data_IF_740783012421
#
_entry.id   IF_740783012421
#
_cell.length_a   1.000
_cell.length_b   1.000
_cell.length_c   1.000
_cell.angle_alpha   90.00
_cell.angle_beta   90.00
_cell.angle_gamma   90.00
#
_symmetry.space_group_name_H-M   'P 1'
#
loop_
_entity.id
_entity.type
_entity.pdbx_description
1 polymer ?
#
# COMPACT_ATOMS: atom_id res chain seq x y z
N UNK A 1 -43.56 39.29 26.75
CA UNK A 1 -42.87 40.88 25.04
C UNK A 1 -42.46 39.65 24.10
N UNK A 2 -42.86 38.70 23.82
CA UNK A 2 -43.52 39.23 22.33
C UNK A 2 -42.43 38.76 21.23
N UNK A 3 -42.41 37.94 20.29
CA UNK A 3 -43.34 37.20 19.38
C UNK A 3 -41.72 36.54 18.51
N UNK A 4 -42.36 34.97 18.31
CA UNK A 4 -43.36 34.67 17.23
C UNK A 4 -42.81 34.08 15.49
N UNK A 5 -42.58 33.19 15.05
CA UNK A 5 -42.86 32.47 13.74
C UNK A 5 -41.85 31.36 13.46
N UNK A 6 -42.21 30.16 13.54
CA UNK A 6 -43.07 29.23 12.49
C UNK A 6 -43.94 29.79 11.69
N UNK A 7 -43.72 28.61 10.48
CA UNK A 7 -44.31 28.22 9.41
C UNK A 7 -44.33 28.85 8.02
N UNK A 8 -43.89 27.78 7.09
CA UNK A 8 -45.22 27.38 5.75
C UNK A 8 -43.85 26.85 4.68
N UNK A 9 -44.11 25.33 4.34
CA UNK A 9 -45.35 24.72 3.58
C UNK A 9 -44.19 24.73 2.15
N UNK A 10 -44.03 23.91 1.23
CA UNK A 10 -45.26 23.31 0.41
C UNK A 10 -44.77 23.38 -1.15
N UNK A 11 -44.96 22.03 -1.61
CA UNK A 11 -45.46 21.65 -2.97
C UNK A 11 -44.95 22.28 -4.50
N UNK A 12 -44.54 21.43 -5.20
CA UNK A 12 -44.21 21.41 -6.34
C UNK A 12 -44.41 20.34 -7.63
N UNK A 13 -45.08 19.79 -7.95
CA UNK A 13 -45.38 18.15 -8.74
C UNK A 13 -45.44 18.71 -10.38
N UNK A 14 -45.37 17.83 -11.00
CA UNK A 14 -45.50 17.26 -12.41
C UNK A 14 -44.84 18.65 -13.67
N UNK A 15 -44.51 18.17 -14.74
CA UNK A 15 -44.37 17.59 -15.87
C UNK A 15 -43.14 17.79 -17.00
N UNK A 16 -43.12 16.41 -17.18
CA UNK A 16 -43.24 16.44 -19.09
C UNK A 16 -43.07 14.98 -19.15
N UNK A 17 -43.83 14.32 -20.29
CA UNK A 17 -43.64 12.77 -20.79
C UNK A 17 -43.73 13.05 -22.04
N UNK A 18 -43.11 12.04 -22.84
CA UNK A 18 -43.26 11.58 -24.59
C UNK A 18 -42.17 12.06 -24.94
N UNK A 19 -41.58 10.92 -25.77
CA UNK A 19 -40.99 11.18 -26.87
C UNK A 19 -40.23 9.76 -27.39
N UNK A 20 -40.94 8.89 -27.98
CA UNK A 20 -40.71 7.32 -28.42
C UNK A 20 -39.96 7.44 -29.80
N UNK A 21 -38.65 7.18 -30.11
CA UNK A 21 -38.52 6.52 -31.41
C UNK A 21 -37.10 5.65 -31.88
N UNK A 22 -37.77 4.53 -31.96
CA UNK A 22 -37.02 2.99 -32.52
C UNK A 22 -36.11 3.36 -33.87
N UNK A 23 -34.54 3.21 -34.09
CA UNK A 23 -34.21 2.81 -35.18
C UNK A 23 -33.32 1.72 -34.76
N UNK A 24 -33.66 0.56 -35.48
CA UNK A 24 -33.24 -0.87 -35.33
C UNK A 24 -32.46 -0.63 -36.71
N UNK A 25 -30.98 -0.37 -36.91
CA UNK A 25 -30.46 -0.76 -38.05
C UNK A 25 -30.06 -2.31 -38.06
N UNK A 26 -30.60 -2.74 -39.62
CA UNK A 26 -30.11 -3.94 -39.93
C UNK A 26 -28.66 -3.65 -40.49
N UNK A 27 -28.14 -4.54 -40.61
CA UNK A 27 -27.13 -4.89 -42.01
C UNK A 27 -27.12 -6.28 -42.11
N UNK A 28 -27.43 -7.46 -43.14
CA UNK A 28 -26.93 -8.60 -43.15
C UNK A 28 -26.17 -8.20 -44.69
N UNK A 29 -25.22 -8.99 -44.41
CA UNK A 29 -24.62 -10.01 -45.23
C UNK A 29 -23.72 -9.32 -46.72
N UNK A 30 -23.06 -9.17 -47.58
CA UNK A 30 -22.42 -10.59 -48.52
C UNK A 30 -21.75 -11.67 -48.31
N UNK A 31 -22.31 -12.92 -48.50
CA UNK A 31 -21.40 -13.73 -48.45
C UNK A 31 -20.61 -13.92 -49.95
N UNK A 32 -19.13 -14.49 -49.59
CA UNK A 32 -18.18 -14.56 -50.77
C UNK A 32 -18.03 -16.03 -50.53
N UNK A 33 -18.24 -16.67 -51.77
CA UNK A 33 -17.69 -18.33 -51.66
C UNK A 33 -17.03 -18.37 -53.19
N UNK A 34 -16.22 -19.68 -52.93
CA UNK A 34 -15.22 -20.64 -53.52
C UNK A 34 -13.88 -19.66 -53.66
N UNK A 35 -12.49 -21.25 -53.49
CA UNK A 35 -12.84 -22.41 -54.06
C UNK A 35 -11.71 -23.01 -53.68
N UNK A 36 -11.67 -24.51 -52.96
CA UNK A 36 -10.74 -25.35 -53.44
C UNK A 36 -9.36 -25.18 -53.53
N UNK A 37 -8.26 -25.60 -52.74
CA UNK A 37 -7.74 -27.32 -53.31
C UNK A 37 -6.99 -27.76 -52.41
N UNK A 38 -7.09 -28.80 -52.41
CA UNK A 38 -6.24 -30.15 -51.61
C UNK A 38 -4.99 -30.15 -51.23
N UNK A 39 -4.22 -30.60 -49.83
CA UNK A 39 -2.98 -30.86 -49.74
C UNK A 39 -3.64 -31.59 -48.53
N UNK A 40 -3.82 -32.50 -48.68
CA UNK A 40 -3.41 -33.65 -47.17
C UNK A 40 -1.98 -34.10 -46.96
N UNK A 41 -1.13 -32.98 -44.94
CA UNK A 41 0.12 -33.76 -44.93
C UNK A 41 -1.27 -34.47 -43.60
N UNK A 42 -0.90 -35.99 -42.86
CA UNK A 42 -1.23 -36.29 -41.59
C UNK A 42 0.08 -35.58 -40.71
N UNK A 43 -0.70 -34.95 -39.71
CA UNK A 43 0.43 -34.05 -39.23
C UNK A 43 0.21 -35.09 -38.20
N UNK A 44 1.21 -35.24 -36.87
CA UNK A 44 0.77 -36.65 -36.08
C UNK A 44 0.18 -35.67 -34.94
N UNK A 45 -1.01 -36.38 -34.18
CA UNK A 45 -1.40 -35.60 -33.52
C UNK A 45 -0.38 -35.40 -32.24
N UNK A 46 -0.20 -34.01 -31.76
CA UNK A 46 0.27 -33.93 -30.79
C UNK A 46 -0.83 -33.60 -29.58
N UNK A 47 -0.77 -34.62 -28.76
CA UNK A 47 -1.62 -34.63 -27.71
C UNK A 47 -1.53 -33.26 -27.08
N UNK A 48 -1.82 -32.19 -26.96
CA UNK A 48 -2.34 -31.41 -26.37
C UNK A 48 -1.84 -31.55 -24.79
N UNK A 49 -0.86 -31.05 -24.10
CA UNK A 49 -0.50 -31.05 -22.49
C UNK A 49 -1.92 -30.05 -22.24
N UNK A 50 -2.53 -30.76 -21.78
CA UNK A 50 -3.94 -30.58 -20.50
C UNK A 50 -3.35 -29.68 -19.77
N UNK A 51 -2.78 -28.22 -19.71
CA UNK A 51 -2.53 -27.23 -19.23
C UNK A 51 -3.32 -26.26 -18.72
N UNK A 52 -4.77 -26.59 -18.41
CA UNK A 52 -5.59 -26.09 -17.36
C UNK A 52 -4.49 -27.06 -15.90
N UNK A 53 -3.34 -26.26 -15.68
CA UNK A 53 -3.46 -26.41 -13.66
C UNK A 53 -4.69 -26.00 -13.03
N UNK A 54 -5.54 -25.50 -13.40
CA UNK A 54 -6.38 -25.34 -11.93
C UNK A 54 -5.60 -25.08 -10.89
N UNK A 55 -5.32 -23.14 -10.83
CA UNK A 55 -4.17 -22.93 -9.81
C UNK A 55 -5.19 -22.96 -8.66
N UNK A 56 -4.36 -23.83 -7.64
CA UNK A 56 -4.59 -23.51 -6.55
C UNK A 56 -5.73 -22.33 -5.69
N UNK A 57 -6.66 -22.19 -5.45
CA UNK A 57 -7.16 -20.93 -4.87
C UNK A 57 -6.13 -20.86 -3.28
N UNK A 58 -6.31 -19.59 -2.78
CA UNK A 58 -5.88 -20.02 -1.15
C UNK A 58 -6.48 -20.38 -0.18
N UNK A 59 -6.08 -21.49 0.26
CA UNK A 59 -7.04 -22.46 1.53
C UNK A 59 -7.88 -21.61 2.44
N UNK A 60 -9.03 -21.47 2.87
CA UNK A 60 -9.84 -21.44 3.77
C UNK A 60 -8.91 -21.53 4.93
N UNK A 61 -8.87 -20.17 5.98
CA UNK A 61 -8.05 -19.79 7.00
C UNK A 61 -7.61 -18.57 7.63
N UNK A 62 -7.22 -18.38 8.68
CA UNK A 62 -6.73 -17.24 8.98
C UNK A 62 -5.20 -16.41 8.64
N UNK A 63 -5.16 -15.51 7.69
CA UNK A 63 -3.61 -15.13 7.48
C UNK A 63 -3.10 -13.55 8.21
N UNK A 64 -2.09 -14.19 8.61
CA UNK A 64 -1.57 -13.03 9.31
C UNK A 64 -0.42 -12.49 8.57
N UNK A 65 -0.15 -10.87 8.43
CA UNK A 65 0.73 -10.37 8.22
C UNK A 65 1.33 -9.34 9.19
N UNK A 66 2.32 -9.02 9.22
CA UNK A 66 3.34 -7.95 10.10
C UNK A 66 3.92 -6.84 9.01
N UNK A 67 3.59 -5.88 9.17
CA UNK A 67 3.67 -4.68 8.22
C UNK A 67 4.86 -3.59 9.22
N UNK A 68 5.75 -3.06 9.03
CA UNK A 68 6.53 -1.89 9.16
C UNK A 68 6.47 -1.15 8.33
N UNK A 69 6.29 -0.08 8.34
CA UNK A 69 6.37 0.79 7.46
C UNK A 69 7.44 1.67 8.22
N UNK A 70 8.49 2.22 7.11
CA UNK A 70 9.84 2.98 7.58
C UNK A 70 10.07 3.65 6.85
N UNK A 71 9.82 5.22 7.41
CA UNK A 71 9.73 6.66 6.62
C UNK A 71 10.14 7.69 7.44
N UNK A 72 11.41 7.28 8.53
CA UNK A 72 11.76 8.45 9.30
C UNK A 72 13.33 8.79 9.29
N UNK A 73 13.33 9.61 8.01
CA UNK A 73 14.64 10.56 8.10
C UNK A 73 15.37 11.29 8.59
N UNK A 74 14.80 11.50 9.30
CA UNK A 74 14.60 12.65 11.03
C UNK A 74 15.55 12.08 11.67
N UNK A 75 15.41 10.98 12.08
CA UNK A 75 16.22 10.12 13.50
C UNK A 75 17.21 8.60 12.25
N UNK A 76 18.18 9.22 11.44
CA UNK A 76 18.08 8.01 10.99
C UNK A 76 19.22 6.94 11.76
N UNK A 77 19.74 6.71 12.88
CA UNK A 77 20.34 5.94 14.16
C UNK A 77 19.42 5.39 14.04
N UNK A 78 18.51 5.83 14.59
CA UNK A 78 17.32 5.24 15.41
C UNK A 78 16.49 4.50 14.91
N UNK A 79 16.24 4.68 13.63
CA UNK A 79 15.41 4.13 12.43
C UNK A 79 16.60 2.28 12.19
N UNK A 80 17.62 2.84 11.91
CA UNK A 80 18.19 1.94 10.99
C UNK A 80 18.56 0.42 12.62
N UNK A 81 19.10 0.84 13.70
CA UNK A 81 18.70 0.09 14.69
C UNK A 81 17.74 -0.26 15.13
N UNK A 82 16.72 0.46 14.49
CA UNK A 82 14.74 -0.50 14.73
C UNK A 82 14.98 -1.51 13.92
N UNK A 83 15.24 -1.59 12.71
CA UNK A 83 14.71 -1.79 11.31
C UNK A 83 15.54 -3.14 11.77
N UNK A 84 17.13 -3.12 11.85
CA UNK A 84 17.68 -4.71 12.36
C UNK A 84 17.45 -5.31 13.40
N UNK A 85 16.64 -4.57 14.98
CA UNK A 85 16.46 -5.30 15.34
C UNK A 85 15.33 -5.85 15.29
N UNK A 86 14.27 -5.35 14.62
CA UNK A 86 12.97 -6.45 13.89
C UNK A 86 13.32 -7.10 12.91
N UNK A 87 14.74 -6.97 12.27
CA UNK A 87 14.94 -8.16 11.51
C UNK A 87 15.22 -8.99 12.05
N UNK A 88 16.16 -9.20 13.34
CA UNK A 88 17.06 -9.83 14.26
C UNK A 88 15.26 -10.61 14.91
N UNK A 89 14.48 -10.67 15.46
CA UNK A 89 13.28 -10.57 15.99
C UNK A 89 12.52 -11.94 15.12
N UNK A 90 12.13 -11.09 13.65
CA UNK A 90 11.61 -11.86 12.64
C UNK A 90 12.52 -13.41 12.18
N UNK A 91 13.78 -13.24 12.39
CA UNK A 91 14.96 -14.11 12.04
C UNK A 91 14.84 -15.31 13.32
N UNK A 92 15.08 -14.74 13.90
CA UNK A 92 14.45 -15.11 15.70
C UNK A 92 13.68 -16.47 15.32
N UNK A 93 12.28 -15.67 15.30
CA UNK A 93 11.12 -16.45 15.42
C UNK A 93 10.67 -16.59 14.38
N UNK A 94 11.61 -16.92 13.06
CA UNK A 94 11.11 -17.62 11.72
C UNK A 94 9.91 -16.91 11.31
N UNK A 95 9.48 -15.50 11.13
CA UNK A 95 7.98 -14.96 11.15
C UNK A 95 8.30 -14.63 9.91
N UNK A 96 7.76 -14.70 9.01
CA UNK A 96 8.02 -13.45 7.40
C UNK A 96 7.16 -11.50 8.00
N UNK A 97 8.07 -10.80 7.36
CA UNK A 97 7.69 -9.43 7.68
C UNK A 97 7.50 -8.90 5.80
N UNK A 98 6.58 -8.02 6.19
CA UNK A 98 6.54 -6.89 4.80
C UNK A 98 6.92 -5.58 5.50
N UNK A 99 8.36 -4.94 4.76
CA UNK A 99 8.84 -3.49 5.21
C UNK A 99 8.62 -2.90 3.71
N UNK A 100 7.65 -1.80 4.41
CA UNK A 100 7.39 -0.02 3.11
C UNK A 100 8.36 0.63 3.69
N UNK A 101 9.20 0.50 2.54
CA UNK A 101 10.53 2.06 2.76
C UNK A 101 10.04 3.09 1.64
N UNK A 102 9.80 4.08 2.14
CA UNK A 102 9.90 5.78 1.29
C UNK A 102 11.57 5.78 0.47
N UNK A 103 11.18 6.35 -0.41
CA UNK A 103 12.73 6.91 -1.05
C UNK A 103 13.75 7.77 0.01
N UNK A 104 13.38 8.61 0.33
CA UNK A 104 14.31 8.95 1.51
C UNK A 104 15.10 8.27 2.16
N UNK A 105 14.08 6.87 2.81
CA UNK A 105 14.70 6.18 3.52
C UNK A 105 15.96 5.13 2.76
N UNK A 106 15.74 4.97 1.73
CA UNK A 106 16.35 4.06 0.68
C UNK A 106 17.82 4.51 0.19
N UNK A 107 17.91 6.38 0.17
CA UNK A 107 18.87 6.89 -0.10
C UNK A 107 19.71 6.65 0.91
N UNK A 108 18.50 6.94 2.27
CA UNK A 108 19.68 7.27 3.53
C UNK A 108 20.24 6.18 3.81
N UNK A 109 19.43 4.96 3.68
CA UNK A 109 20.39 3.42 3.94
C UNK A 109 21.21 2.65 3.48
N UNK A 110 21.00 3.17 1.56
CA UNK A 110 21.66 2.74 1.02
C UNK A 110 23.54 3.17 1.09
N UNK A 111 23.31 4.50 1.72
CA UNK A 111 24.26 4.96 2.31
C UNK A 111 25.24 4.75 3.36
N UNK A 112 24.63 5.06 4.49
CA UNK A 112 24.48 5.01 5.88
C UNK A 112 24.92 3.40 6.57
N UNK A 113 23.71 2.51 5.47
CA UNK A 113 23.84 1.05 6.04
C UNK A 113 23.47 -0.06 5.13
N UNK A 114 24.52 -0.46 4.50
CA UNK A 114 25.05 -0.60 3.37
C UNK A 114 24.47 -2.12 3.38
N UNK A 115 25.03 -2.69 4.66
CA UNK A 115 24.39 -4.25 4.80
C UNK A 115 23.16 -4.65 5.62
N UNK A 116 22.37 -3.56 6.02
CA UNK A 116 21.07 -3.22 6.22
C UNK A 116 20.26 -3.42 4.62
N UNK A 117 20.45 -2.81 3.66
CA UNK A 117 19.96 -3.01 2.16
C UNK A 117 20.61 -4.55 1.73
N UNK A 118 21.54 -4.84 1.90
CA UNK A 118 21.81 -6.68 1.85
C UNK A 118 20.67 -7.22 1.99
N UNK A 119 20.41 -7.22 3.66
CA UNK A 119 19.76 -7.86 4.30
C UNK A 119 17.73 -7.91 3.77
N UNK A 120 17.94 -6.71 3.87
CA UNK A 120 16.32 -6.89 3.37
C UNK A 120 16.44 -7.26 2.33
N UNK A 121 17.16 -6.99 1.09
CA UNK A 121 17.25 -7.44 0.14
C UNK A 121 17.20 -9.18 0.39
N UNK A 122 18.15 -9.78 0.71
CA UNK A 122 18.56 -11.32 1.03
C UNK A 122 17.44 -12.15 1.97
N UNK A 123 16.60 -11.51 2.26
CA UNK A 123 16.55 -12.27 4.06
C UNK A 123 14.94 -12.71 3.49
N UNK A 124 14.87 -14.23 3.54
CA UNK A 124 13.86 -15.14 3.17
C UNK A 124 12.67 -14.72 3.60
N UNK A 125 12.64 -13.93 5.06
CA UNK A 125 11.43 -13.57 5.94
C UNK A 125 10.87 -12.12 5.23
N UNK A 126 11.69 -11.42 4.81
CA UNK A 126 11.47 -9.67 4.55
C UNK A 126 10.86 -9.90 2.87
N UNK A 127 9.91 -9.05 3.04
CA UNK A 127 9.09 -8.49 1.43
C UNK A 127 9.41 -7.29 1.69
N UNK A 128 10.16 -6.75 0.84
CA UNK A 128 10.02 -5.23 0.41
C UNK A 128 8.69 -4.43 -0.49
N UNK A 129 8.64 -3.75 0.21
CA UNK A 129 7.48 -2.85 -0.31
C UNK A 129 7.53 -1.15 -0.64
N UNK A 130 6.71 -0.54 -1.15
CA UNK A 130 7.45 0.84 -1.62
C UNK A 130 5.86 1.56 -0.52
N UNK A 131 6.60 2.46 -0.26
CA UNK A 131 5.70 3.58 0.80
C UNK A 131 5.52 5.14 -0.18
N UNK A 132 4.58 5.43 -0.50
CA UNK A 132 4.61 6.96 -0.51
C UNK A 132 4.42 7.54 1.00
N UNK A 133 5.13 8.77 0.75
CA UNK A 133 4.77 9.72 1.66
C UNK A 133 5.32 11.40 1.09
N UNK A 134 4.80 12.39 2.34
CA UNK A 134 5.19 13.60 1.90
C UNK A 134 6.78 13.86 1.21
N UNK A 135 7.39 14.37 0.75
CA UNK A 135 6.56 15.70 -0.06
C UNK A 135 5.96 15.29 -1.53
N UNK A 136 5.72 13.75 -1.30
CA UNK A 136 5.28 13.53 -2.96
C UNK A 136 3.87 14.16 -3.20
N UNK A 137 3.33 14.81 -4.06
CA UNK A 137 2.19 16.01 -4.12
C UNK A 137 0.99 14.90 -4.23
N UNK A 138 0.83 13.51 -4.73
CA UNK A 138 -0.45 12.40 -4.93
C UNK A 138 -0.50 11.96 -3.00
N UNK A 139 0.36 12.42 -2.02
CA UNK A 139 0.12 11.82 -0.73
C UNK A 139 -1.44 12.51 0.30
N UNK A 140 -1.16 13.78 -0.03
CA UNK A 140 -2.80 14.76 0.29
C UNK A 140 -2.58 16.02 -0.39
N UNK A 141 -1.53 16.25 -1.01
CA UNK A 141 -1.38 17.78 -1.77
C UNK A 141 -1.81 17.96 -2.94
N UNK A 142 -1.88 19.04 -3.69
CA UNK A 142 -1.75 19.00 -4.56
C UNK A 142 -1.23 20.95 -5.06
N UNK A 143 0.21 20.65 -5.11
CA UNK A 143 0.59 22.46 -5.23
C UNK A 143 1.37 22.24 -6.31
N UNK A 144 1.31 21.15 -7.27
CA UNK A 144 1.77 20.93 -8.86
C UNK A 144 0.57 21.06 -9.37
N UNK A 145 -1.16 20.84 -8.97
CA UNK A 145 -2.08 21.11 -9.51
C UNK A 145 -2.56 19.98 -10.84
N UNK A 146 -1.97 18.81 -9.95
CA UNK A 146 -2.49 17.70 -10.61
C UNK A 146 -3.95 17.37 -11.44
N UNK A 147 -4.96 17.82 -10.87
CA UNK A 147 -6.37 17.62 -10.53
C UNK A 147 -6.70 18.25 -12.21
N UNK A 148 -5.74 19.56 -12.55
CA UNK A 148 -5.99 20.41 -13.71
C UNK A 148 -5.04 19.98 -15.15
N UNK A 149 -4.13 18.88 -14.69
CA UNK A 149 -3.22 18.67 -16.13
C UNK A 149 -4.34 17.54 -16.68
N UNK A 150 -3.40 17.47 -18.25
CA UNK A 150 -3.97 16.26 -19.15
C UNK A 150 -3.51 15.07 -18.63
N UNK A 151 -4.54 14.04 -19.09
CA UNK A 151 -4.10 12.52 -18.91
C UNK A 151 -2.31 12.43 -18.89
N UNK A 152 -1.96 12.61 -20.18
CA UNK A 152 -0.71 12.16 -20.73
C UNK A 152 0.35 13.06 -19.69
N UNK A 153 -0.24 14.16 -19.79
CA UNK A 153 0.99 15.11 -18.73
C UNK A 153 1.04 14.64 -17.48
N UNK A 154 0.04 14.36 -16.86
CA UNK A 154 -0.27 13.49 -15.22
C UNK A 154 0.96 12.53 -15.16
N UNK A 155 0.35 11.43 -16.09
CA UNK A 155 0.93 9.64 -16.29
C UNK A 155 2.62 10.70 -16.41
N UNK A 156 3.13 11.46 -17.11
CA UNK A 156 4.31 11.46 -17.49
C UNK A 156 4.59 12.37 -15.87
N UNK A 157 4.09 13.42 -15.45
CA UNK A 157 4.19 13.90 -14.03
C UNK A 157 4.80 12.94 -13.09
N UNK A 158 3.86 11.59 -13.09
CA UNK A 158 4.17 10.76 -12.08
C UNK A 158 4.67 9.96 -12.60
N UNK A 159 5.43 9.65 -13.17
CA UNK A 159 6.47 8.93 -13.66
C UNK A 159 7.62 9.23 -13.38
N UNK A 160 8.01 10.78 -13.63
CA UNK A 160 9.03 11.43 -13.08
C UNK A 160 9.06 11.26 -11.54
N UNK A 161 8.28 11.07 -10.62
CA UNK A 161 8.11 11.11 -9.37
C UNK A 161 8.08 9.98 -8.80
N UNK A 162 8.02 8.96 -9.59
CA UNK A 162 8.48 7.45 -9.52
C UNK A 162 9.71 6.84 -9.69
N UNK A 163 10.06 7.68 -10.58
CA UNK A 163 12.03 7.46 -11.33
C UNK A 163 12.77 8.33 -10.66
N UNK A 164 12.73 9.67 -10.30
CA UNK A 164 13.32 10.39 -9.72
C UNK A 164 13.48 10.76 -8.17
N UNK A 165 14.86 11.19 -7.44
CA UNK A 165 14.72 11.15 -6.12
C UNK A 165 13.82 12.68 -5.82
N UNK A 166 12.72 13.18 -4.99
CA UNK A 166 12.02 14.20 -4.54
C UNK A 166 12.94 14.62 -3.54
N UNK A 167 13.42 16.21 -4.13
CA UNK A 167 13.53 17.31 -2.91
C UNK A 167 12.30 17.53 -2.02
N UNK A 168 12.78 16.99 -0.49
CA UNK A 168 12.19 17.41 1.09
C UNK A 168 11.82 18.67 0.83
N UNK A 169 12.68 19.53 0.24
CA UNK A 169 12.42 20.97 0.36
C UNK A 169 11.49 21.69 -0.25
N UNK A 170 11.45 21.06 -1.62
CA UNK A 170 10.74 21.76 -3.30
C UNK A 170 9.43 20.94 -3.03
N UNK A 171 9.43 19.57 -2.99
CA UNK A 171 8.45 18.58 -3.40
C UNK A 171 8.67 18.23 -4.94
N UNK A 172 9.63 19.08 -5.45
CA UNK A 172 9.88 18.78 -6.88
C UNK A 172 10.68 17.41 -7.21
N UNK A 173 10.39 16.11 -8.32
CA UNK A 173 11.54 15.69 -7.97
C UNK A 173 12.58 16.12 -8.99
N UNK A 174 14.14 15.30 -8.51
CA UNK A 174 15.54 15.79 -9.31
C UNK A 174 16.02 14.97 -10.38
N UNK A 175 17.28 15.50 -10.83
CA UNK A 175 17.88 14.45 -11.82
C UNK A 175 18.77 13.31 -11.03
N UNK A 176 18.71 12.71 -9.90
CA UNK A 176 18.70 11.61 -9.00
C UNK A 176 17.89 10.86 -9.45
N UNK A 177 18.15 9.56 -9.31
CA UNK A 177 17.19 8.42 -9.55
C UNK A 177 17.01 8.77 -8.61
N UNK A 178 15.65 8.23 -8.45
CA UNK A 178 14.56 7.90 -6.67
C UNK A 178 13.35 7.14 -6.96
N UNK A 179 12.49 7.59 -5.96
CA UNK A 179 11.32 6.89 -5.83
C UNK A 179 11.31 4.91 -6.07
N UNK A 180 9.94 4.42 -6.91
CA UNK A 180 9.91 3.65 -7.10
C UNK A 180 10.76 2.87 -7.64
N UNK A 181 11.06 3.51 -8.65
CA UNK A 181 12.26 2.70 -9.31
C UNK A 181 13.48 2.61 -9.13
N UNK A 182 13.98 3.45 -8.14
CA UNK A 182 15.05 3.23 -7.46
C UNK A 182 15.63 1.93 -6.45
N UNK A 183 14.24 2.17 -5.70
CA UNK A 183 14.11 1.37 -4.54
C UNK A 183 14.09 -0.53 -5.55
N UNK A 184 13.62 -0.37 -6.56
CA UNK A 184 13.62 -1.52 -7.27
C UNK A 184 14.98 -1.85 -7.64
N UNK A 185 15.71 -0.83 -8.78
CA UNK A 185 17.32 -1.27 -8.52
C UNK A 185 18.12 -1.78 -7.58
N UNK A 186 17.70 -0.98 -6.23
CA UNK A 186 18.89 -1.41 -5.24
C UNK A 186 18.52 -2.96 -4.09
N UNK A 187 17.02 -3.20 -4.66
CA UNK A 187 16.26 -4.72 -3.88
C UNK A 187 16.63 -5.63 -5.37
N UNK A 188 16.52 -5.45 -6.50
CA UNK A 188 17.13 -6.06 -7.67
C UNK A 188 15.60 -6.93 -7.83
N UNK A 189 14.85 -6.58 -7.20
CA UNK A 189 13.12 -7.31 -7.82
C UNK A 189 11.90 -6.04 -7.72
N UNK A 190 11.11 -6.11 -7.52
CA UNK A 190 10.57 -5.02 -8.11
C UNK A 190 9.67 -5.38 -6.55
N UNK A 191 9.33 -3.96 -5.88
CA UNK A 191 8.99 -4.19 -4.43
C UNK A 191 7.19 -4.52 -4.59
N UNK A 192 6.80 -5.09 -4.22
CA UNK A 192 5.68 -6.01 -3.98
C UNK A 192 4.44 -5.13 -4.25
N UNK A 193 4.38 -4.64 -2.58
CA UNK A 193 2.98 -3.34 -2.79
C UNK A 193 3.55 -2.02 -2.91
N UNK A 194 2.09 -1.37 -3.20
CA UNK A 194 2.69 0.22 -3.12
C UNK A 194 1.21 0.78 -3.18
N UNK A 195 1.52 1.95 -1.71
CA UNK A 195 0.97 2.70 -1.48
C UNK A 195 -0.36 3.39 -1.89
N UNK A 196 -1.74 3.05 -2.14
CA UNK A 196 -2.73 4.40 -3.30
C UNK A 196 -3.16 5.40 -2.10
N UNK A 197 -2.29 6.06 -1.92
CA UNK A 197 -2.72 7.54 -0.88
C UNK A 197 -3.28 8.63 -1.56
N UNK A 198 -3.45 8.84 -2.86
CA UNK A 198 -4.51 9.71 -3.65
C UNK A 198 -6.04 10.20 -3.20
N UNK A 199 -6.11 11.01 -2.41
CA UNK A 199 -8.10 11.42 -2.57
C UNK A 199 -8.55 11.57 -3.64
N UNK A 200 -8.07 11.93 -4.47
CA UNK A 200 -8.07 12.42 -6.50
C UNK A 200 -7.96 11.01 -6.92
N UNK A 201 -9.59 10.47 -6.97
CA UNK A 201 -9.71 9.26 -8.14
C UNK A 201 -8.95 8.92 -9.32
N UNK A 202 -9.14 10.15 -10.29
CA UNK A 202 -8.38 10.04 -11.12
C UNK A 202 -7.25 9.77 -11.22
N UNK A 203 -6.11 10.64 -10.11
CA UNK A 203 -4.92 10.70 -10.06
C UNK A 203 -4.69 9.39 -9.16
N UNK A 204 -5.04 8.43 -8.93
CA UNK A 204 -5.16 7.30 -8.21
C UNK A 204 -4.81 6.12 -9.01
N UNK A 205 -5.85 6.45 -9.94
CA UNK A 205 -5.43 5.37 -11.20
C UNK A 205 -4.58 5.69 -12.42
N UNK A 206 -4.38 6.79 -12.16
CA UNK A 206 -3.05 7.34 -13.06
C UNK A 206 -1.95 6.52 -12.61
N UNK A 207 -1.71 6.65 -11.27
CA UNK A 207 -0.70 6.36 -10.21
C UNK A 207 -0.63 4.67 -10.31
N UNK A 208 -2.00 4.08 -9.97
CA UNK A 208 -1.61 2.82 -10.34
C UNK A 208 -1.32 2.01 -11.87
N UNK A 209 -1.92 2.96 -12.51
CA UNK A 209 -1.37 2.35 -14.01
C UNK A 209 0.41 2.77 -14.42
N UNK A 210 0.97 4.01 -13.38
CA UNK A 210 2.81 3.93 -13.34
C UNK A 210 2.83 2.76 -12.81
N UNK A 211 2.67 2.81 -11.53
CA UNK A 211 3.21 1.07 -11.05
C UNK A 211 2.98 -0.07 -11.32
N UNK A 212 1.59 -0.45 -12.18
CA UNK A 212 1.52 -1.50 -12.89
C UNK A 212 2.50 -1.84 -14.18
N UNK A 213 2.87 -0.74 -14.88
CA UNK A 213 4.09 -0.57 -16.02
C UNK A 213 5.29 -0.98 -15.48
N UNK A 214 5.60 -0.63 -14.24
CA UNK A 214 7.07 -0.42 -13.16
C UNK A 214 6.84 -1.91 -12.51
N UNK A 215 6.45 -2.69 -12.59
CA UNK A 215 5.73 -3.93 -12.18
C UNK A 215 5.90 -4.53 -10.52
N UNK A 216 4.56 -3.65 -10.01
CA UNK A 216 4.19 -3.52 -8.76
C UNK A 216 3.09 -4.78 -8.94
N UNK A 217 3.31 -4.99 -7.98
CA UNK A 217 1.82 -6.81 -7.97
C UNK A 217 0.67 -6.24 -6.89
N UNK A 218 0.81 -5.94 -5.94
CA UNK A 218 -0.19 -5.10 -4.79
C UNK A 218 -0.46 -3.49 -5.06
N UNK A 219 -1.67 -3.39 -4.93
CA UNK A 219 -1.77 -1.87 -4.45
C UNK A 219 -2.67 -1.99 -3.23
N UNK A 220 -2.13 -1.04 -2.22
CA UNK A 220 -2.80 -1.11 -0.87
C UNK A 220 -3.62 0.10 -0.81
N UNK A 221 -5.03 -0.36 -0.46
CA UNK A 221 -6.26 1.03 -0.60
C UNK A 221 -6.83 0.11 1.27
N UNK A 222 -6.92 1.75 2.34
CA UNK A 222 -7.09 1.42 3.51
C UNK A 222 -8.62 1.42 3.56
N UNK A 223 -9.02 1.32 5.29
CA UNK A 223 -10.58 1.66 5.52
C UNK A 223 -11.70 0.88 4.99
N UNK A 224 -11.58 -0.28 4.27
CA UNK A 224 -12.87 -0.92 3.38
C UNK A 224 -12.36 -2.75 4.05
N UNK A 225 -12.79 -3.17 3.77
CA UNK A 225 -12.89 -4.64 3.49
C UNK A 225 -12.34 -5.28 1.95
N UNK A 226 -10.77 -5.66 1.84
CA UNK A 226 -10.70 -5.77 0.75
C UNK A 226 -10.41 -7.32 0.73
N UNK A 227 -11.11 -7.91 -0.72
CA UNK A 227 -10.60 -9.92 -0.34
C UNK A 227 -10.14 -10.00 -1.01
N UNK A 228 -9.14 -11.56 -0.82
CA UNK A 228 -8.12 -12.24 -1.75
C UNK A 228 -8.77 -12.16 -3.56
N UNK A 229 -7.68 -11.59 -3.72
CA UNK A 229 -8.18 -10.96 -6.09
C UNK A 229 -8.70 -10.03 -5.89
N UNK A 230 -8.91 -9.17 -5.29
CA UNK A 230 -9.82 -7.80 -5.55
C UNK A 230 -8.52 -7.23 -5.93
N UNK A 231 -9.23 -6.69 -7.41
CA UNK A 231 -8.16 -5.74 -7.91
C UNK A 231 -8.30 -4.23 -7.97
N UNK A 232 -7.53 -3.37 -8.38
CA UNK A 232 -7.56 -1.95 -8.25
C UNK A 232 -6.73 -1.54 -9.73
N UNK A 233 -7.57 -1.40 -10.63
CA UNK A 233 -6.95 -1.21 -12.08
C UNK A 233 -6.23 -2.76 -12.64
N UNK A 234 -5.04 -2.35 -13.17
CA UNK A 234 -4.25 -3.75 -13.44
C UNK A 234 -3.28 -3.97 -11.95
N UNK A 235 -3.44 -4.03 -10.95
CA UNK A 235 -3.39 -4.17 -9.84
C UNK A 235 -4.04 -5.43 -8.89
N UNK A 236 -3.27 -6.47 -8.50
CA UNK A 236 -4.10 -6.80 -7.35
C UNK A 236 -4.28 -6.09 -5.94
N UNK A 237 -4.84 -5.89 -5.12
CA UNK A 237 -5.27 -5.50 -3.78
C UNK A 237 -4.42 -6.24 -2.81
N UNK A 238 -3.76 -5.98 -1.84
CA UNK A 238 -3.35 -6.08 -0.84
C UNK A 238 -4.58 -6.94 0.23
N UNK A 239 -4.86 -7.64 0.29
CA UNK A 239 -6.06 -8.14 1.46
C UNK A 239 -6.08 -7.63 2.44
N UNK A 240 -7.06 -7.65 3.20
CA UNK A 240 -7.31 -7.03 4.45
C UNK A 240 -8.65 -7.07 4.53
N UNK A 241 -8.85 -7.95 5.69
CA UNK A 241 -10.40 -8.23 6.68
C UNK A 241 -10.67 -6.66 8.01
N UNK A 242 -8.98 -6.98 8.60
CA UNK A 242 -8.92 -6.05 9.74
C UNK A 242 -7.21 -5.22 9.58
N UNK A 243 -7.08 -4.33 9.49
CA UNK A 243 -5.81 -3.68 10.04
C UNK A 243 -6.01 -2.96 11.71
N UNK A 244 -5.06 -3.54 11.95
CA UNK A 244 -4.68 -3.11 13.87
C UNK A 244 -3.43 -2.54 13.71
N UNK A 245 -3.49 -1.49 14.15
CA UNK A 245 -2.68 -0.39 14.07
C UNK A 245 -2.12 -0.57 15.80
N UNK A 246 -1.05 -1.25 15.96
CA UNK A 246 -0.59 -2.14 17.13
C UNK A 246 0.03 -0.76 18.01
N UNK A 247 0.16 0.49 17.43
CA UNK A 247 1.20 1.36 18.11
C UNK A 247 0.19 2.56 18.77
N UNK A 248 -1.51 2.79 18.08
CA UNK A 248 -2.21 3.14 18.77
C UNK A 248 -2.62 4.14 20.29
N UNK A 249 -2.68 2.69 20.91
CA UNK A 249 -3.18 2.52 22.25
C UNK A 249 -2.19 3.81 23.43
N UNK A 250 -2.98 4.37 23.67
CA UNK A 250 -2.47 5.46 24.58
C UNK A 250 -1.82 4.97 26.28
N UNK A 251 -3.06 3.60 26.44
CA UNK A 251 -2.73 2.62 27.59
C UNK A 251 -2.12 1.36 26.90
N UNK A 252 -1.58 0.65 27.54
CA UNK A 252 -0.83 -0.49 27.28
C UNK A 252 -1.99 -1.86 27.21
N UNK A 253 -2.04 -2.29 26.15
CA UNK A 253 -2.80 -3.58 26.18
C UNK A 253 -1.50 -4.92 25.60
N UNK A 254 -1.74 -5.75 25.67
CA UNK A 254 -1.05 -6.93 25.33
C UNK A 254 -1.36 -6.97 23.83
N UNK A 255 -0.29 -7.52 23.04
CA UNK A 255 -0.72 -7.93 21.43
C UNK A 255 -1.30 -9.20 21.69
N UNK A 256 -1.56 -10.16 22.76
CA UNK A 256 -2.49 -10.79 22.62
C UNK A 256 -4.14 -10.56 22.64
N UNK A 257 -4.26 -9.50 23.86
CA UNK A 257 -5.43 -8.73 23.60
C UNK A 257 -5.82 -8.29 22.33
N UNK A 258 -5.04 -7.29 21.99
CA UNK A 258 -5.44 -6.94 20.61
C UNK A 258 -5.42 -7.64 19.37
N UNK A 259 -4.39 -8.72 19.31
CA UNK A 259 -4.66 -10.02 17.99
C UNK A 259 -6.28 -10.43 18.53
N UNK A 260 -6.67 -10.77 19.28
CA UNK A 260 -7.77 -11.60 20.22
C UNK A 260 -9.25 -11.02 19.54
N UNK A 261 -9.07 -9.35 20.10
CA UNK A 261 -10.22 -8.76 19.70
C UNK A 261 -10.13 -8.53 18.20
N UNK A 262 -9.20 -8.70 17.24
CA UNK A 262 -9.46 -8.69 15.94
C UNK A 262 -9.46 -9.74 15.29
N UNK A 263 -9.25 -10.95 15.87
CA UNK A 263 -9.71 -11.93 14.82
C UNK A 263 -11.54 -12.47 15.51
N UNK A 264 -12.18 -11.94 16.09
CA UNK A 264 -13.47 -12.16 16.30
C UNK A 264 -14.30 -12.49 15.46
N UNK A 265 -14.36 -11.03 14.80
CA UNK A 265 -15.64 -11.00 13.78
C UNK A 265 -15.20 -11.73 12.17
N UNK A 266 -13.70 -12.66 12.21
CA UNK A 266 -13.43 -12.98 10.67
C UNK A 266 -14.58 -14.11 10.37
N UNK A 267 -14.40 -13.76 9.20
CA UNK A 267 -14.77 -15.37 8.29
C UNK A 267 -14.06 -16.38 8.76
N UNK A 268 -15.01 -17.59 8.21
CA UNK A 268 -14.58 -18.95 8.96
C UNK A 268 -14.60 -19.64 7.42
N UNK A 269 -15.50 -18.78 6.68
CA UNK A 269 -15.86 -19.82 4.72
C UNK A 269 -15.27 -19.51 4.15
N UNK A 270 -13.93 -18.09 4.39
CA UNK A 270 -13.32 -17.74 2.71
C UNK A 270 -11.98 -17.47 3.65
N UNK A 271 -10.72 -17.52 3.02
CA UNK A 271 -9.48 -16.47 3.44
C UNK A 271 -9.86 -15.53 4.29
N UNK A 272 -9.16 -15.08 5.12
CA UNK A 272 -9.24 -13.77 6.04
C UNK A 272 -8.08 -13.42 6.73
N UNK A 273 -7.85 -11.63 6.49
CA UNK A 273 -6.47 -10.97 6.72
C UNK A 273 -6.31 -10.27 7.69
N UNK A 274 -5.45 -10.59 8.83
CA UNK A 274 -4.91 -9.17 9.92
C UNK A 274 -4.03 -9.14 10.03
N UNK A 275 -3.77 -7.81 9.27
CA UNK A 275 -2.65 -6.73 9.07
C UNK A 275 -2.11 -6.42 10.32
N UNK A 276 -1.16 -6.43 10.77
CA UNK A 276 -0.48 -5.81 12.40
C UNK A 276 0.55 -4.88 12.22
N UNK A 277 0.19 -3.79 12.22
CA UNK A 277 0.93 -2.56 11.62
C UNK A 277 1.59 -1.64 12.55
N UNK A 278 3.08 -1.43 12.32
CA UNK A 278 4.07 -0.52 13.00
C UNK A 278 4.37 0.46 11.95
N UNK A 279 4.93 1.73 13.00
CA UNK A 279 5.79 2.51 12.36
C UNK A 279 7.02 2.48 12.88
N UNK A 280 8.20 2.25 12.21
CA UNK A 280 9.40 2.34 12.41
C UNK A 280 9.95 3.09 14.07
N UNK A 281 8.87 4.35 14.12
CA UNK A 281 9.68 5.69 14.72
C UNK A 281 8.25 5.48 15.76
N UNK A 282 7.97 4.33 16.02
CA UNK A 282 7.04 3.99 17.09
C UNK A 282 7.54 3.26 17.96
N UNK A 283 8.56 2.74 17.51
CA UNK A 283 9.78 2.18 18.96
C UNK A 283 10.69 3.19 19.52
N UNK A 284 10.41 4.48 19.12
CA UNK A 284 11.56 5.46 19.92
C UNK A 284 11.11 6.95 19.90
N UNK A 285 10.07 7.45 19.04
CA UNK A 285 9.21 8.43 19.41
C UNK A 285 7.99 8.55 19.03
N UNK A 286 7.52 9.38 20.32
CA UNK A 286 5.91 9.92 19.62
C UNK A 286 5.34 11.03 18.99
N UNK A 287 4.98 10.46 17.82
CA UNK A 287 4.26 11.62 16.86
C UNK A 287 4.78 11.22 15.27
N UNK A 288 5.06 12.20 14.64
CA UNK A 288 5.69 11.86 13.24
C UNK A 288 6.12 12.85 13.07
N UNK A 289 7.52 12.05 12.80
CA UNK A 289 8.98 13.47 13.30
C UNK A 289 9.03 14.03 11.99
N UNK A 290 8.64 13.50 10.54
CA UNK A 290 8.58 14.43 9.81
C UNK A 290 7.49 15.51 9.53
N UNK A 291 6.54 15.04 10.46
CA UNK A 291 5.08 15.88 9.81
C UNK A 291 5.23 17.51 10.28
N UNK A 292 5.44 17.99 11.05
CA UNK A 292 5.49 19.68 11.03
C UNK A 292 6.07 20.26 10.37
N UNK A 293 6.97 19.39 9.27
CA UNK A 293 7.54 20.33 8.19
C UNK A 293 6.44 19.91 6.62
N UNK A 294 5.29 19.28 6.77
CA UNK A 294 4.14 19.94 5.82
C UNK A 294 2.85 19.62 6.11
N UNK A 295 2.41 19.89 7.22
CA UNK A 295 1.20 20.06 8.26
C UNK A 295 1.29 21.07 9.40
N UNK A 296 0.37 22.07 9.86
CA UNK A 296 -0.17 22.75 10.86
C UNK A 296 -0.05 22.23 11.95
N UNK A 297 -1.28 20.85 11.41
CA UNK A 297 -1.28 19.84 12.66
C UNK A 297 -1.02 18.57 12.60
N UNK A 298 0.42 17.97 12.36
CA UNK A 298 0.76 16.86 12.39
C UNK A 298 -0.29 15.79 12.74
N UNK A 299 -0.82 15.69 13.69
CA UNK A 299 -1.12 14.46 14.56
C UNK A 299 -2.68 14.08 13.88
N UNK A 300 -3.06 14.76 12.96
CA UNK A 300 -4.65 15.20 12.64
C UNK A 300 -4.33 15.42 11.00
N UNK A 301 -2.68 15.64 10.60
CA UNK A 301 -2.83 16.08 8.81
C UNK A 301 -3.86 16.77 8.47
N UNK A 302 -4.02 17.82 9.12
CA UNK A 302 -4.27 19.39 8.53
C UNK A 302 -3.84 20.12 8.29
N UNK A 303 -4.28 20.88 7.76
CA UNK A 303 -3.32 22.56 7.06
C UNK A 303 -2.27 21.91 6.17
N UNK A 304 -2.39 21.36 5.35
CA UNK A 304 -1.02 21.74 4.49
C UNK A 304 -0.27 22.36 4.27
N UNK A 305 0.94 22.70 4.21
CA UNK A 305 1.93 23.90 3.57
C UNK A 305 1.85 23.52 2.43
N UNK A 306 2.35 24.56 1.85
CA UNK A 306 2.96 24.52 0.40
C UNK A 306 4.52 25.46 0.51
N UNK A 307 5.27 24.40 -0.75
CA UNK A 307 6.48 24.25 -0.71
C UNK A 307 6.92 25.71 -1.21
N UNK A 308 8.35 26.28 -0.82
CA UNK A 308 9.54 25.22 -0.21
C UNK A 308 8.92 25.02 1.11
N UNK A 309 9.35 24.09 1.95
CA UNK A 309 8.66 23.44 2.95
C UNK A 309 9.88 23.73 4.18
N UNK A 310 9.79 23.77 5.29
CA UNK A 310 11.05 24.57 5.94
C UNK A 310 11.11 23.17 6.66
N UNK A 311 12.53 22.45 6.46
CA UNK A 311 13.08 21.05 6.81
C UNK A 311 13.61 21.35 8.40
N UNK A 312 13.66 22.63 8.92
CA UNK A 312 13.97 22.86 9.98
C UNK A 312 12.83 22.78 11.07
N UNK A 313 12.16 22.65 11.26
CA UNK A 313 11.09 21.91 11.62
C UNK A 313 10.69 20.59 11.68
N UNK A 314 11.79 19.52 10.93
CA UNK A 314 11.81 18.15 11.24
C UNK A 314 11.65 17.67 12.91
N UNK A 315 10.94 17.20 13.45
CA UNK A 315 10.93 16.74 15.39
C UNK A 315 10.49 17.92 16.31
N UNK A 316 9.72 18.67 15.44
CA UNK A 316 9.09 19.83 16.45
C UNK A 316 7.67 19.06 16.95
N UNK A 317 7.62 19.24 17.89
CA UNK A 317 6.68 18.83 18.91
C UNK A 317 7.13 17.18 18.77
N UNK A 318 7.43 16.48 18.66
CA UNK A 318 7.85 15.13 18.67
C UNK A 318 8.76 14.84 20.17
N UNK A 319 8.38 13.79 20.45
CA UNK A 319 9.10 13.57 21.99
C UNK A 319 10.05 11.96 22.04
N UNK A 320 11.19 11.94 22.21
CA UNK A 320 11.35 10.74 22.27
C UNK A 320 11.01 10.27 23.49
N UNK A 321 10.87 8.77 23.58
CA UNK A 321 10.27 7.91 24.53
C UNK A 321 11.40 7.42 25.20
N UNK A 322 10.44 7.53 26.66
CA UNK A 322 11.78 6.72 27.90
C UNK A 322 12.08 5.21 27.65
N UNK A 323 13.20 4.58 28.00
CA UNK A 323 13.61 3.23 28.18
C UNK A 323 12.43 2.21 28.23
N UNK A 324 11.63 2.77 29.57
CA UNK A 324 10.40 2.15 29.77
C UNK A 324 9.35 2.36 28.23
N UNK A 325 9.40 2.91 27.58
CA UNK A 325 8.16 3.28 26.72
C UNK A 325 9.19 2.99 25.57
N UNK A 326 9.99 2.45 25.22
CA UNK A 326 10.83 1.75 24.29
C UNK A 326 10.40 0.46 24.72
N UNK A 327 11.00 0.14 25.66
CA UNK A 327 10.93 -1.35 26.12
C UNK A 327 9.72 -1.97 26.46
N UNK A 328 8.77 -1.48 26.28
CA UNK A 328 7.09 -1.71 26.09
C UNK A 328 6.75 -1.95 24.52
N UNK A 329 7.11 -0.86 23.80
CA UNK A 329 6.65 -1.26 22.17
C UNK A 329 7.46 -2.48 22.10
N UNK A 330 8.87 -2.69 22.48
CA UNK A 330 9.10 -3.84 22.21
C UNK A 330 8.90 -5.16 22.53
N UNK A 331 8.38 -5.34 24.10
CA UNK A 331 7.44 -5.99 24.52
C UNK A 331 6.64 -6.35 24.05
N UNK A 332 5.77 -5.44 23.77
CA UNK A 332 4.10 -5.68 22.76
C UNK A 332 4.69 -6.13 21.14
N UNK A 333 5.61 -6.22 20.61
CA UNK A 333 6.17 -6.54 19.28
C UNK A 333 6.72 -8.03 19.47
N UNK A 334 7.39 -8.35 20.11
CA UNK A 334 7.90 -9.73 20.63
C UNK A 334 6.88 -10.65 21.27
N UNK A 335 5.88 -9.88 21.49
CA UNK A 335 4.55 -10.90 22.38
C UNK A 335 3.85 -11.13 21.11
N UNK A 336 3.09 -10.28 19.98
CA UNK A 336 3.09 -10.56 18.85
C UNK A 336 3.46 -11.68 18.28
N UNK A 337 4.75 -11.88 17.76
CA UNK A 337 5.35 -12.66 17.44
C UNK A 337 5.73 -14.03 18.03
N UNK A 338 5.45 -13.76 19.23
CA UNK A 338 5.35 -15.27 19.72
C UNK A 338 3.26 -15.94 20.21
N UNK A 339 2.70 -14.71 20.01
CA UNK A 339 1.51 -15.30 19.57
C UNK A 339 1.46 -16.16 18.48
N UNK A 340 2.08 -15.71 17.08
CA UNK A 340 1.81 -15.75 16.11
C UNK A 340 2.36 -17.36 16.11
N UNK A 341 3.40 -17.62 16.10
CA UNK A 341 4.55 -18.70 17.02
C UNK A 341 3.92 -19.79 17.36
N UNK A 342 2.64 -19.32 18.61
CA UNK A 342 2.10 -20.27 19.22
C UNK A 342 0.90 -20.50 18.33
N UNK A 343 0.19 -20.02 17.82
CA UNK A 343 -0.54 -20.25 17.21
C UNK A 343 -0.43 -20.56 15.90
N UNK A 344 0.28 -21.10 15.34
CA UNK A 344 0.92 -21.39 14.31
C UNK A 344 0.45 -22.91 12.86
N UNK A 345 -0.62 -23.64 14.24
CA UNK A 345 -1.60 -24.59 13.88
C UNK A 345 -3.03 -23.95 13.36
N UNK A 346 -3.24 -22.54 13.24
CA UNK A 346 -4.47 -21.93 13.05
C UNK A 346 -4.18 -20.80 12.38
N UNK A 347 -3.28 -20.02 12.15
CA UNK A 347 -2.69 -18.84 11.71
C UNK A 347 -1.90 -19.28 11.00
N UNK A 348 -1.67 -18.77 9.98
CA UNK A 348 -0.66 -19.17 8.57
C UNK A 348 -0.40 -17.21 8.61
N UNK A 349 0.76 -17.39 8.93
CA UNK A 349 1.73 -15.91 9.01
C UNK A 349 2.20 -16.11 7.14
N UNK A 350 1.99 -14.75 6.89
CA UNK A 350 2.44 -14.51 5.03
C UNK A 350 3.15 -12.98 4.97
N UNK A 351 3.76 -12.91 4.04
CA UNK A 351 3.85 -11.17 3.81
C UNK A 351 4.26 -11.33 1.97
N UNK A 352 4.20 -10.16 1.94
CA UNK A 352 3.34 -10.02 -0.29
C UNK A 352 3.91 -11.00 -1.21
N UNK A 353 5.50 -11.35 -0.63
CA UNK A 353 6.13 -12.02 -1.41
C UNK A 353 5.17 -12.93 -1.42
N UNK A 354 4.98 -14.21 -0.39
CA UNK A 354 4.20 -15.15 -0.44
C UNK A 354 2.93 -15.28 -0.82
N UNK A 355 2.27 -13.95 -0.53
CA UNK A 355 0.79 -13.92 -1.64
C UNK A 355 1.20 -13.83 -3.05
N UNK A 356 2.16 -13.30 -3.65
CA UNK A 356 2.68 -13.27 -4.82
C UNK A 356 2.31 -14.56 -5.74
N UNK A 357 3.03 -15.75 -4.72
CA UNK A 357 3.30 -16.77 -5.33
C UNK A 357 2.02 -17.55 -5.40
N UNK A 358 0.63 -16.70 -4.99
CA UNK A 358 -0.53 -17.63 -5.26
C UNK A 358 -1.44 -16.77 -6.29
N UNK A 359 -0.98 -15.73 -7.21
CA UNK A 359 -0.97 -15.01 -8.33
C UNK A 359 -1.39 -15.92 -9.21
N UNK A 360 -2.09 -15.85 -10.32
CA UNK A 360 -1.52 -16.29 -11.64
C UNK A 360 -0.41 -15.32 -12.14
N UNK A 361 -0.08 -16.07 -12.98
CA UNK A 361 1.82 -15.88 -13.56
C UNK A 361 1.25 -15.03 -14.82
#
# INVERSE_FOLDING_TARGET
MTHTKKWILILGVLCFAIGVAVVTFFFQKPIVQTSDSSVTEEVPNLVSPDTSSEMEDLPTGTYMTFIINVHDWVYPKESIATVNRVLDLHEQYQIPVDMYVDDPLVQLYVNEAPELIERLKTSPLVAVSYHVRPPAPYHSFDFVGMDTLSQEVLEDLLYDYETSRVDLETGEPTDDPGGYAYLKEVMGYAPYAVGGNSANVRVAKALADVYAHMGATFWVSHNRLIEWRDQYEDLWQRPEDVEVKMYERKTYMSAQTLIEEALKDLPSYRPAFVNLKWHENNFYTSGTTWGAVYWEDPESKNGDFEPPFDLSRAGEGVLMKTEDQQTEQWRRYEEALQYAQDHANTITVVNMRMLAEYLPK
#
